data_IF_736564050461
#
_entry.id   IF_736564050461
#
_cell.length_a   1.000
_cell.length_b   1.000
_cell.length_c   1.000
_cell.angle_alpha   90.00
_cell.angle_beta   90.00
_cell.angle_gamma   90.00
#
_symmetry.space_group_name_H-M   'P 1'
#
loop_
_entity.id
_entity.type
_entity.pdbx_description
1 polymer ?
#
# COMPACT_ATOMS: atom_id res chain seq x y z
N UNK A 1 22.60 -30.01 22.58
CA UNK A 1 23.52 -28.92 22.53
C UNK A 1 24.88 -29.34 22.26
N UNK A 2 25.58 -30.29 22.87
CA UNK A 2 27.29 -30.15 23.09
C UNK A 2 27.83 -30.99 21.63
N UNK A 3 26.93 -32.04 20.86
CA UNK A 3 26.98 -32.48 19.76
C UNK A 3 27.19 -31.50 18.81
N UNK A 4 26.43 -30.91 18.64
CA UNK A 4 25.91 -29.99 17.36
C UNK A 4 27.34 -28.84 16.95
N UNK A 5 27.81 -28.28 18.39
CA UNK A 5 28.51 -27.49 18.42
C UNK A 5 29.99 -28.43 18.50
N UNK A 6 30.12 -29.57 18.76
CA UNK A 6 31.07 -30.33 18.35
C UNK A 6 31.78 -30.70 16.88
N UNK A 7 30.23 -31.17 16.34
CA UNK A 7 30.93 -31.28 14.86
C UNK A 7 31.02 -29.80 13.71
N UNK A 8 29.73 -28.64 14.62
CA UNK A 8 30.66 -27.68 13.88
C UNK A 8 32.05 -27.08 14.03
N UNK A 9 32.49 -27.31 15.12
CA UNK A 9 34.47 -26.91 15.55
C UNK A 9 34.96 -27.99 14.56
N UNK A 10 34.69 -28.82 13.79
CA UNK A 10 35.55 -30.04 13.15
C UNK A 10 34.99 -29.25 11.83
N UNK A 11 33.93 -28.91 11.09
CA UNK A 11 33.68 -28.34 10.01
C UNK A 11 34.54 -27.37 10.00
N UNK A 12 34.76 -26.37 11.10
CA UNK A 12 35.18 -24.92 10.82
C UNK A 12 37.11 -25.20 10.24
N UNK A 13 37.67 -26.64 10.83
CA UNK A 13 38.66 -26.88 10.48
C UNK A 13 38.83 -26.76 9.19
N UNK A 14 38.08 -27.32 7.96
CA UNK A 14 38.32 -27.76 6.87
C UNK A 14 38.27 -26.44 5.90
N UNK A 15 37.77 -25.32 6.80
CA UNK A 15 37.80 -24.27 6.00
C UNK A 15 39.21 -23.47 6.19
N UNK A 16 40.24 -24.04 6.97
CA UNK A 16 40.94 -23.20 7.55
C UNK A 16 42.56 -22.86 6.67
N UNK A 17 42.20 -21.81 6.04
CA UNK A 17 43.55 -21.31 5.49
C UNK A 17 44.85 -21.28 6.67
N UNK A 18 45.24 -22.00 5.89
CA UNK A 18 46.93 -21.95 6.66
C UNK A 18 47.65 -21.09 6.02
N UNK A 19 48.66 -20.02 7.10
CA UNK A 19 49.66 -19.18 6.62
C UNK A 19 50.22 -19.52 5.50
N UNK A 20 50.36 -18.73 4.35
CA UNK A 20 51.61 -18.57 3.79
C UNK A 20 52.36 -17.89 4.37
N UNK A 21 54.14 -17.66 4.23
CA UNK A 21 55.30 -17.14 5.18
C UNK A 21 55.41 -15.85 4.05
N UNK A 22 53.90 -15.41 3.23
CA UNK A 22 54.07 -14.13 2.09
C UNK A 22 54.57 -13.10 3.10
N UNK A 23 55.79 -11.84 2.96
CA UNK A 23 55.71 -10.97 3.61
C UNK A 23 54.47 -9.89 3.07
N UNK A 24 53.89 -9.14 3.99
CA UNK A 24 52.59 -8.07 4.15
C UNK A 24 53.08 -6.91 3.04
N UNK A 25 52.86 -6.73 2.22
CA UNK A 25 53.29 -5.81 1.02
C UNK A 25 51.72 -4.54 1.23
N UNK A 26 50.98 -4.90 1.58
CA UNK A 26 49.70 -3.82 1.93
C UNK A 26 50.08 -2.90 2.80
N UNK A 27 49.49 -1.56 2.95
CA UNK A 27 49.48 -0.48 3.75
C UNK A 27 48.57 -0.33 4.62
N UNK A 28 48.74 -0.11 6.02
CA UNK A 28 48.10 -0.12 7.02
C UNK A 28 46.32 0.39 6.99
N UNK A 29 45.70 -0.05 7.26
CA UNK A 29 44.27 0.71 6.63
C UNK A 29 43.77 1.91 7.82
N UNK A 30 43.28 2.66 7.28
CA UNK A 30 42.85 3.70 7.72
C UNK A 30 41.72 3.93 8.28
N UNK A 31 41.27 4.29 9.55
CA UNK A 31 39.72 4.50 9.87
C UNK A 31 38.80 5.57 9.21
N UNK A 32 37.68 4.80 8.13
CA UNK A 32 36.81 5.56 7.82
C UNK A 32 35.35 5.81 8.51
N UNK A 33 34.75 7.14 8.44
CA UNK A 33 33.78 7.58 9.53
C UNK A 33 32.27 7.35 8.98
N UNK A 34 31.93 5.92 8.87
CA UNK A 34 30.68 6.32 8.55
C UNK A 34 29.65 6.55 9.62
N UNK A 35 29.02 7.40 8.83
CA UNK A 35 27.49 8.24 9.38
C UNK A 35 26.66 7.44 8.74
N UNK A 36 25.85 6.64 9.52
CA UNK A 36 24.68 5.68 9.05
C UNK A 36 23.26 6.63 9.22
N UNK A 37 22.58 6.48 8.00
CA UNK A 37 21.12 7.17 8.50
C UNK A 37 20.47 5.97 8.09
N UNK A 38 19.34 5.93 9.02
CA UNK A 38 18.67 4.42 9.22
C UNK A 38 17.21 4.93 8.59
N UNK A 39 17.27 6.03 7.81
CA UNK A 39 15.87 5.83 6.57
C UNK A 39 16.04 4.87 5.73
N UNK A 40 14.57 4.32 5.88
CA UNK A 40 14.06 3.51 4.71
C UNK A 40 13.35 3.92 3.41
N UNK A 41 13.50 5.02 3.18
CA UNK A 41 12.86 5.39 1.69
C UNK A 41 14.42 5.30 0.35
N UNK A 42 14.93 5.05 1.25
CA UNK A 42 16.26 4.70 0.44
C UNK A 42 16.49 5.96 -0.99
N UNK A 43 17.00 7.07 -0.86
CA UNK A 43 16.47 8.49 -1.53
C UNK A 43 18.03 8.64 -1.82
N UNK A 44 18.81 7.89 -1.83
CA UNK A 44 20.42 7.99 -1.67
C UNK A 44 20.51 6.53 -2.84
N UNK A 45 19.71 6.05 -3.45
CA UNK A 45 20.03 4.70 -4.28
C UNK A 45 21.09 5.02 -5.58
N UNK A 46 20.34 6.15 -5.78
CA UNK A 46 21.26 6.76 -7.34
C UNK A 46 22.62 7.20 -6.93
N UNK A 47 23.01 7.62 -5.79
CA UNK A 47 24.60 7.58 -5.68
C UNK A 47 25.07 5.90 -5.29
N UNK A 48 24.93 5.15 -5.49
CA UNK A 48 25.53 3.99 -5.55
C UNK A 48 24.99 3.00 -6.67
N UNK A 49 25.76 3.83 -7.44
CA UNK A 49 25.98 3.26 -9.27
C UNK A 49 26.91 1.86 -9.23
N UNK A 50 27.36 2.11 -8.53
CA UNK A 50 28.89 1.11 -8.44
C UNK A 50 28.07 -0.40 -7.71
N UNK A 51 27.56 -0.29 -7.18
CA UNK A 51 26.77 -1.18 -6.13
C UNK A 51 26.12 -1.97 -7.19
N UNK A 52 25.84 -3.51 -6.60
CA UNK A 52 24.73 -4.98 -7.44
C UNK A 52 23.82 -4.08 -7.91
N UNK A 53 23.81 -3.80 -8.86
CA UNK A 53 22.28 -3.83 -9.79
C UNK A 53 20.84 -4.40 -8.94
N UNK A 54 21.24 -5.49 -8.58
CA UNK A 54 19.99 -6.07 -7.33
C UNK A 54 19.75 -5.20 -6.16
N UNK A 55 20.15 -4.27 -5.64
CA UNK A 55 20.29 -4.24 -4.14
C UNK A 55 19.05 -2.23 -5.08
N UNK A 56 19.63 -2.26 -6.07
CA UNK A 56 19.05 -0.86 -5.82
C UNK A 56 17.53 -1.01 -6.77
N UNK A 57 17.46 -2.01 -7.70
CA UNK A 57 16.42 -2.45 -7.64
C UNK A 57 15.22 -2.82 -6.77
N UNK A 58 15.77 -3.82 -5.52
CA UNK A 58 15.18 -4.36 -4.21
C UNK A 58 14.90 -2.64 -3.53
N UNK A 59 15.78 -1.83 -3.26
CA UNK A 59 15.47 -0.50 -2.81
C UNK A 59 14.69 0.60 -3.39
N UNK A 60 14.58 0.38 -4.91
CA UNK A 60 13.56 0.99 -5.45
C UNK A 60 12.12 0.74 -5.20
N UNK A 61 11.95 -0.65 -5.36
CA UNK A 61 10.53 -1.21 -5.30
C UNK A 61 10.13 -1.52 -3.59
N UNK A 62 11.16 -1.14 -2.77
CA UNK A 62 10.96 -1.06 -1.13
C UNK A 62 10.62 0.32 -1.25
N UNK A 63 10.93 1.56 -1.52
CA UNK A 63 10.55 2.94 -1.63
C UNK A 63 9.15 2.89 -2.17
N UNK A 64 8.83 2.43 -2.80
CA UNK A 64 7.50 2.00 -3.78
C UNK A 64 6.39 1.53 -2.72
N UNK A 65 6.70 0.61 -1.97
CA UNK A 65 6.15 -0.35 -1.44
C UNK A 65 5.59 0.58 0.11
N UNK A 66 6.59 1.24 0.72
CA UNK A 66 6.17 2.40 1.88
C UNK A 66 5.18 3.38 1.70
N UNK A 67 5.46 4.04 0.81
CA UNK A 67 4.90 4.85 0.11
C UNK A 67 2.99 4.78 -0.01
N UNK A 68 2.75 3.21 -1.05
CA UNK A 68 1.72 2.96 -0.86
C UNK A 68 0.76 2.76 0.44
N UNK A 69 1.83 1.90 1.75
CA UNK A 69 1.57 1.66 3.03
C UNK A 69 1.21 3.11 3.37
N UNK A 70 1.83 4.21 3.58
CA UNK A 70 1.26 5.64 4.02
C UNK A 70 0.14 5.94 3.04
N UNK A 71 -0.26 6.04 2.14
CA UNK A 71 -1.45 6.08 1.38
C UNK A 71 -2.59 4.95 1.72
N UNK A 72 -2.36 3.82 1.94
CA UNK A 72 -3.67 2.61 2.69
C UNK A 72 -3.82 3.45 4.11
N UNK A 73 -2.61 3.86 4.88
CA UNK A 73 -2.64 3.87 6.42
C UNK A 73 -4.09 5.64 5.84
N UNK A 74 -3.67 6.37 5.10
CA UNK A 74 -4.92 7.81 4.80
C UNK A 74 -6.53 6.80 4.46
N UNK A 75 -6.13 6.07 3.46
CA UNK A 75 -7.45 5.37 3.13
C UNK A 75 -8.24 4.49 4.35
N UNK A 76 -7.25 3.75 5.03
CA UNK A 76 -8.16 3.27 6.39
C UNK A 76 -7.99 4.13 7.10
N UNK A 77 -7.80 5.47 7.70
CA UNK A 77 -8.17 6.77 8.61
C UNK A 77 -9.54 7.61 7.72
N UNK A 78 -9.65 7.49 6.57
CA UNK A 78 -11.02 8.28 5.50
C UNK A 78 -12.21 6.92 6.41
N UNK A 79 -11.88 5.24 5.95
CA UNK A 79 -12.89 4.35 6.34
C UNK A 79 -13.44 4.42 7.74
N UNK A 80 -12.04 4.16 8.64
CA UNK A 80 -12.73 4.76 10.47
C UNK A 80 -13.21 5.68 10.53
N UNK A 81 -13.14 6.55 10.32
CA UNK A 81 -13.91 7.99 10.25
C UNK A 81 -15.06 7.90 9.90
N UNK A 82 -15.32 7.30 9.04
CA UNK A 82 -16.99 7.70 8.47
C UNK A 82 -18.12 7.56 9.12
N UNK A 83 -18.49 8.63 9.17
CA UNK A 83 -19.91 8.75 9.25
C UNK A 83 -21.35 8.85 8.70
N UNK A 84 -22.57 8.25 8.50
CA UNK A 84 -23.39 8.43 7.70
C UNK A 84 -23.48 9.54 7.21
N UNK A 85 -23.11 10.34 6.28
CA UNK A 85 -23.84 11.77 5.60
C UNK A 85 -25.40 11.37 5.22
N UNK A 86 -25.93 10.30 4.86
CA UNK A 86 -27.70 10.22 4.33
C UNK A 86 -28.34 10.28 5.37
N UNK A 87 -27.85 10.09 6.48
CA UNK A 87 -28.71 10.06 7.65
C UNK A 87 -28.99 11.44 8.22
N UNK A 88 -27.86 12.32 8.16
CA UNK A 88 -27.98 13.62 8.59
C UNK A 88 -28.54 14.87 7.10
N UNK A 89 -28.93 14.07 5.96
CA UNK A 89 -29.49 14.82 5.29
C UNK A 89 -31.04 14.70 5.05
N UNK A 90 -31.68 15.81 4.19
CA UNK A 90 -32.84 15.62 4.40
C UNK A 90 -33.61 14.93 3.45
N UNK A 91 -34.81 13.76 3.58
CA UNK A 91 -35.05 12.99 2.54
C UNK A 91 -36.31 12.95 2.16
N UNK A 92 -36.58 12.81 0.94
CA UNK A 92 -37.83 13.08 0.46
C UNK A 92 -38.96 11.89 0.79
N UNK A 93 -40.07 12.70 1.43
CA UNK A 93 -41.19 11.74 1.58
C UNK A 93 -42.27 11.95 0.80
N UNK A 94 -42.15 12.05 -0.03
CA UNK A 94 -43.23 11.77 -1.40
C UNK A 94 -42.88 12.75 -2.26
N UNK A 95 -43.69 11.68 -3.73
CA UNK A 95 -43.29 12.59 -5.30
C UNK A 95 -43.85 13.94 -5.10
N UNK A 96 -44.65 14.00 -4.61
CA UNK A 96 -45.24 15.45 -4.79
C UNK A 96 -44.60 16.97 -3.80
N UNK A 97 -43.74 16.08 -2.93
CA UNK A 97 -42.81 17.15 -1.73
C UNK A 97 -42.61 18.66 -3.18
N UNK A 98 -42.69 19.79 -3.03
CA UNK A 98 -42.65 20.84 -3.55
C UNK A 98 -40.95 21.12 -3.74
N UNK A 99 -40.27 20.77 -2.41
CA UNK A 99 -38.71 21.04 -2.59
C UNK A 99 -37.86 19.61 -2.56
N UNK A 100 -38.48 18.76 -3.58
CA UNK A 100 -37.88 17.11 -3.60
C UNK A 100 -36.62 17.59 -4.73
N UNK A 101 -36.51 18.78 -5.59
CA UNK A 101 -35.09 18.64 -6.68
C UNK A 101 -34.33 19.35 -5.87
N UNK A 102 -34.55 20.52 -4.85
CA UNK A 102 -33.52 21.19 -3.89
C UNK A 102 -32.70 20.29 -3.37
N UNK A 103 -33.92 19.07 -2.28
CA UNK A 103 -33.33 18.28 -1.50
C UNK A 103 -32.50 17.25 -2.04
N UNK A 104 -32.59 16.89 -3.41
CA UNK A 104 -31.89 15.67 -3.98
C UNK A 104 -30.93 16.64 -4.44
N UNK A 105 -30.89 17.97 -5.00
CA UNK A 105 -29.48 18.70 -5.51
C UNK A 105 -28.80 18.57 -3.84
N UNK A 106 -28.79 19.51 -3.29
CA UNK A 106 -28.10 19.08 -1.58
C UNK A 106 -27.14 18.07 -1.40
N UNK A 107 -28.55 17.04 -1.42
CA UNK A 107 -27.56 15.24 -1.14
C UNK A 107 -26.76 14.86 -1.97
N UNK A 108 -26.68 15.45 -3.33
CA UNK A 108 -25.79 15.13 -4.23
C UNK A 108 -24.40 15.76 -4.12
N UNK A 109 -24.76 17.05 -3.95
CA UNK A 109 -23.39 18.19 -3.76
C UNK A 109 -22.88 17.23 -2.57
N UNK A 110 -23.35 17.21 -1.21
CA UNK A 110 -22.91 16.93 0.14
C UNK A 110 -22.15 15.40 0.02
N UNK A 111 -22.79 14.51 -0.98
CA UNK A 111 -22.18 12.86 -0.60
C UNK A 111 -20.85 12.73 -2.11
N UNK A 112 -21.05 13.82 -3.63
CA UNK A 112 -20.64 13.76 -3.98
C UNK A 112 -18.75 13.47 -3.74
N UNK A 113 -18.41 14.71 -3.10
CA UNK A 113 -16.87 14.58 -2.39
C UNK A 113 -16.48 12.83 -1.51
N UNK A 114 -17.81 12.32 -0.78
CA UNK A 114 -17.24 10.95 -0.67
C UNK A 114 -17.65 10.19 -1.25
N UNK A 115 -18.15 10.12 -2.65
CA UNK A 115 -18.14 9.05 -3.34
C UNK A 115 -16.90 9.03 -3.84
N UNK A 116 -16.63 10.56 -4.65
CA UNK A 116 -14.47 10.76 -4.94
C UNK A 116 -13.61 9.52 -4.15
N UNK A 117 -13.46 10.27 -2.64
CA UNK A 117 -12.78 9.51 -1.75
C UNK A 117 -13.30 7.47 -2.11
N UNK A 118 -14.86 7.12 -2.41
CA UNK A 118 -14.43 6.03 -2.35
C UNK A 118 -13.87 5.03 -3.62
N UNK A 119 -14.23 6.20 -4.94
CA UNK A 119 -13.55 6.00 -6.26
C UNK A 119 -12.51 5.72 -6.06
N UNK A 120 -11.32 6.58 -5.18
CA UNK A 120 -9.58 6.66 -5.01
C UNK A 120 -9.54 5.49 -4.46
N UNK A 121 -10.75 5.24 -3.10
CA UNK A 121 -10.09 4.02 -2.75
C UNK A 121 -10.36 2.70 -3.06
N UNK A 122 -11.41 2.69 -3.70
CA UNK A 122 -11.13 1.80 -4.98
C UNK A 122 -10.23 1.04 -6.16
N UNK A 123 -9.71 2.66 -6.46
CA UNK A 123 -8.56 2.27 -7.57
C UNK A 123 -7.47 1.96 -7.08
N UNK A 124 -7.16 2.68 -5.70
CA UNK A 124 -6.18 2.35 -5.04
C UNK A 124 -5.70 0.89 -4.68
N UNK A 125 -6.86 0.25 -4.27
CA UNK A 125 -6.84 -1.12 -3.65
C UNK A 125 -6.90 -2.44 -5.04
N UNK A 126 -6.93 -1.78 -6.12
CA UNK A 126 -6.50 -2.66 -7.45
C UNK A 126 -5.42 -2.08 -7.93
N UNK A 127 -4.97 -1.08 -7.71
CA UNK A 127 -3.36 -1.07 -7.98
C UNK A 127 -2.40 -1.56 -7.00
N UNK A 128 -3.13 -1.59 -5.66
CA UNK A 128 -2.54 -1.78 -4.54
C UNK A 128 -1.93 -3.24 -4.57
N UNK A 129 -2.96 -4.35 -5.05
CA UNK A 129 -2.96 -5.99 -5.01
C UNK A 129 -2.87 -6.10 -6.35
N UNK A 130 -2.62 -5.30 -7.34
CA UNK A 130 -1.75 -6.01 -8.53
C UNK A 130 -0.30 -5.49 -8.60
N UNK A 131 0.29 -4.40 -7.88
CA UNK A 131 1.66 -4.39 -7.61
C UNK A 131 2.29 -5.50 -6.46
N UNK A 132 1.20 -6.09 -5.31
CA UNK A 132 1.94 -6.92 -4.69
C UNK A 132 1.88 -8.19 -5.42
N UNK A 133 0.84 -8.42 -5.71
CA UNK A 133 0.72 -9.91 -6.86
C UNK A 133 1.92 -9.76 -7.76
N UNK A 134 2.24 -9.25 -8.45
CA UNK A 134 3.04 -8.84 -9.01
C UNK A 134 4.49 -8.98 -8.60
N UNK A 135 4.82 -8.12 -7.30
CA UNK A 135 5.86 -8.51 -6.32
C UNK A 135 6.27 -9.99 -5.84
N UNK A 136 5.46 -10.44 -5.24
CA UNK A 136 5.14 -12.02 -4.43
C UNK A 136 5.61 -12.93 -6.05
N UNK A 137 5.15 -12.65 -7.22
CA UNK A 137 5.08 -13.44 -8.35
C UNK A 137 6.79 -13.18 -8.81
N UNK A 138 7.38 -12.23 -8.74
CA UNK A 138 9.10 -12.15 -8.89
C UNK A 138 9.58 -12.30 -8.05
N UNK A 139 9.37 -12.21 -6.62
CA UNK A 139 10.22 -13.07 -5.90
C UNK A 139 10.24 -14.88 -5.95
N UNK A 140 8.88 -15.16 -6.11
CA UNK A 140 8.97 -16.64 -6.63
C UNK A 140 9.49 -16.76 -7.62
N UNK A 141 10.30 -16.45 -8.63
CA UNK A 141 10.54 -16.94 -9.79
C UNK A 141 12.01 -17.96 -9.41
N UNK A 142 11.83 -19.04 -9.93
CA UNK A 142 13.23 -19.78 -9.83
C UNK A 142 14.33 -19.48 -9.69
N UNK A 143 14.29 -18.45 -10.80
CA UNK A 143 15.77 -17.68 -10.74
C UNK A 143 15.97 -17.04 -9.63
N UNK A 144 15.21 -16.20 -9.30
CA UNK A 144 15.01 -15.67 -8.06
C UNK A 144 14.87 -16.25 -6.37
N UNK A 145 14.54 -17.30 -6.27
CA UNK A 145 14.23 -18.13 -5.67
C UNK A 145 15.66 -18.45 -4.18
N UNK A 146 16.67 -18.17 -4.98
CA UNK A 146 17.91 -18.23 -4.36
C UNK A 146 18.69 -17.02 -4.34
N UNK A 147 17.91 -15.73 -5.07
CA UNK A 147 18.53 -14.29 -4.39
C UNK A 147 17.95 -14.89 -3.19
N UNK A 148 19.06 -13.36 -2.08
CA UNK A 148 19.34 -13.01 -1.16
C UNK A 148 18.07 -11.76 -1.34
N UNK A 149 16.80 -12.12 0.04
CA UNK A 149 15.86 -10.52 -0.13
C UNK A 149 15.87 -10.08 1.29
N UNK A 150 15.98 -9.09 1.41
CA UNK A 150 16.68 -8.19 2.55
C UNK A 150 14.97 -8.70 3.76
N UNK A 151 15.31 -8.55 4.69
CA UNK A 151 14.59 -8.79 6.11
C UNK A 151 13.30 -7.50 6.06
N UNK A 152 14.06 -6.26 6.25
CA UNK A 152 13.27 -5.19 6.01
C UNK A 152 12.26 -5.19 4.55
N UNK A 153 12.47 -6.31 3.48
CA UNK A 153 11.43 -5.86 2.94
C UNK A 153 10.38 -6.88 2.98
N UNK A 154 10.78 -7.74 3.43
CA UNK A 154 10.24 -9.01 3.50
C UNK A 154 9.02 -8.45 5.10
N UNK A 155 9.45 -8.00 6.38
CA UNK A 155 8.49 -6.98 6.99
C UNK A 155 7.53 -6.07 6.23
N UNK A 156 8.32 -5.53 5.45
CA UNK A 156 7.44 -4.40 4.37
C UNK A 156 5.97 -5.32 3.87
N UNK A 157 6.33 -6.16 3.16
CA UNK A 157 5.20 -7.21 2.48
C UNK A 157 4.05 -7.85 3.19
N UNK A 158 4.63 -7.76 4.46
CA UNK A 158 4.01 -8.31 5.46
C UNK A 158 2.96 -7.65 5.93
N UNK A 159 3.56 -6.22 5.99
CA UNK A 159 2.74 -4.92 6.90
C UNK A 159 1.45 -4.67 5.41
N UNK A 160 2.02 -4.86 4.09
CA UNK A 160 0.92 -4.99 2.91
C UNK A 160 -0.14 -6.21 3.26
N UNK A 161 0.36 -7.24 3.69
CA UNK A 161 -1.34 -8.27 3.64
C UNK A 161 -1.47 -7.47 4.69
N UNK A 162 -1.02 -6.98 6.23
CA UNK A 162 -2.14 -6.38 7.15
C UNK A 162 -3.01 -5.31 6.56
N UNK A 163 -2.40 -4.28 5.93
CA UNK A 163 -3.11 -3.36 5.53
C UNK A 163 -4.14 -3.90 4.54
N UNK A 164 -4.12 -4.62 4.05
CA UNK A 164 -4.86 -5.34 3.23
C UNK A 164 -6.72 -6.05 3.86
N UNK A 165 -6.05 -6.74 4.89
CA UNK A 165 -7.04 -7.43 6.15
C UNK A 165 -7.61 -5.83 6.97
N UNK A 166 -6.76 -4.98 7.47
CA UNK A 166 -7.26 -3.81 8.06
C UNK A 166 -8.34 -3.10 6.78
N UNK A 167 -8.14 -2.65 5.75
CA UNK A 167 -9.09 -2.30 4.82
C UNK A 167 -10.58 -3.01 4.56
N UNK A 168 -9.79 -4.15 4.52
CA UNK A 168 -11.27 -5.13 4.33
C UNK A 168 -12.16 -5.12 5.25
N UNK A 169 -11.76 -5.28 6.67
CA UNK A 169 -12.39 -5.31 7.89
C UNK A 169 -13.31 -3.90 8.11
N UNK A 170 -12.36 -3.12 7.72
CA UNK A 170 -13.16 -1.32 8.19
C UNK A 170 -14.00 -1.28 6.95
N UNK A 171 -14.05 -1.84 5.59
CA UNK A 171 -14.84 -1.62 4.60
C UNK A 171 -16.13 -2.30 4.39
N UNK A 172 -15.96 -3.75 5.47
CA UNK A 172 -16.92 -4.83 5.94
C UNK A 172 -17.60 -4.12 6.94
N UNK A 173 -17.45 -3.77 8.12
CA UNK A 173 -17.98 -3.20 9.39
C UNK A 173 -18.67 -2.01 9.28
N UNK A 174 -18.52 -0.76 7.97
CA UNK A 174 -19.04 0.13 7.70
C UNK A 174 -20.35 -0.08 6.73
N UNK A 175 -21.51 -0.27 7.29
CA UNK A 175 -22.74 -0.25 6.55
C UNK A 175 -23.07 1.34 6.05
N UNK A 176 -22.18 2.69 6.32
CA UNK A 176 -22.78 3.61 6.42
C UNK A 176 -22.20 4.11 5.03
N UNK A 177 -21.22 3.33 4.26
CA UNK A 177 -20.79 3.46 3.28
C UNK A 177 -21.44 3.23 2.46
N UNK A 178 -22.24 1.83 1.79
CA UNK A 178 -23.32 1.25 1.12
C UNK A 178 -24.36 2.40 1.35
N UNK A 179 -24.67 2.74 2.52
CA UNK A 179 -25.67 3.50 2.66
C UNK A 179 -25.55 4.98 2.07
N UNK A 180 -24.54 5.48 2.22
CA UNK A 180 -24.42 6.90 1.47
C UNK A 180 -24.10 6.51 0.21
N UNK A 181 -23.61 5.81 -0.60
CA UNK A 181 -23.42 5.37 -1.87
C UNK A 181 -24.70 4.73 -2.35
N UNK A 182 -25.79 4.33 -1.94
CA UNK A 182 -26.63 4.19 -2.34
C UNK A 182 -27.88 5.36 -2.55
N UNK A 183 -27.67 6.05 -1.68
CA UNK A 183 -28.46 7.57 -1.29
C UNK A 183 -28.04 8.56 -2.93
N UNK A 184 -26.99 8.36 -2.43
CA UNK A 184 -26.15 8.98 -4.02
C UNK A 184 -26.66 8.60 -5.10
N UNK A 185 -26.39 7.32 -5.57
CA UNK A 185 -27.07 6.64 -6.77
C UNK A 185 -28.51 6.85 -6.96
N UNK A 186 -29.63 6.66 -6.40
CA UNK A 186 -30.61 7.27 -6.51
C UNK A 186 -31.27 8.76 -7.09
N UNK A 187 -30.60 9.26 -5.83
CA UNK A 187 -30.54 10.51 -6.04
C UNK A 187 -29.97 11.44 -7.88
N UNK A 188 -29.06 10.87 -7.93
CA UNK A 188 -28.29 11.05 -8.82
C UNK A 188 -29.31 10.62 -10.22
N UNK A 189 -29.68 9.49 -10.55
CA UNK A 189 -30.70 8.81 -11.47
C UNK A 189 -31.94 9.44 -11.75
N UNK A 190 -32.58 9.81 -10.40
CA UNK A 190 -33.70 10.62 -10.19
C UNK A 190 -33.49 12.11 -11.16
N UNK A 191 -32.53 12.82 -11.41
CA UNK A 191 -31.77 13.54 -11.96
C UNK A 191 -31.70 13.33 -13.46
N UNK A 192 -31.36 12.44 -13.37
CA UNK A 192 -31.24 12.69 -15.22
C UNK A 192 -32.11 11.68 -16.07
N UNK A 193 -32.93 11.17 -14.82
CA UNK A 193 -34.36 10.50 -15.76
C UNK A 193 -35.55 11.98 -15.97
N UNK A 194 -35.31 12.77 -14.47
CA UNK A 194 -35.88 14.17 -15.03
C UNK A 194 -35.94 15.12 -15.95
N UNK A 195 -34.09 15.33 -16.24
CA UNK A 195 -33.76 15.74 -17.50
C UNK A 195 -34.12 15.09 -18.57
N UNK A 196 -34.10 14.00 -18.67
CA UNK A 196 -34.40 13.28 -20.03
C UNK A 196 -36.07 13.49 -20.25
N UNK A 197 -36.75 13.87 -18.99
CA UNK A 197 -38.02 14.01 -18.96
C UNK A 197 -38.16 15.66 -19.73
N UNK A 198 -37.58 16.54 -19.21
CA UNK A 198 -37.56 17.53 -20.12
C UNK A 198 -37.26 17.75 -20.78
N UNK A 199 -35.70 17.28 -21.45
CA UNK A 199 -35.70 17.35 -23.18
C UNK A 199 -36.20 16.39 -24.17
N UNK A 200 -37.80 15.61 -24.16
CA UNK A 200 -38.57 15.07 -24.47
C UNK A 200 -39.30 15.98 -24.69
N UNK A 201 -39.79 16.62 -24.10
CA UNK A 201 -41.08 17.98 -23.75
C UNK A 201 -40.59 19.11 -24.97
N UNK A 202 -39.19 18.92 -25.63
CA UNK A 202 -39.03 20.02 -26.42
C UNK A 202 -38.57 19.00 -28.37
#
# INVERSE_FOLDING_TARGET
MLRLDALGNVELLEDLILPDDQPAIEARVLPLLCRTNFDTNFEDRNAYVTGVSKYIEEATRHALFNDLLAEGLQHAANLYTWRCCSRAAPTVKSNDQPNRVEINMKVVEVLKPEVDKLQRFMMFTNDAIARFCEEVRRLCHVEKRKDFVSEAYLLTLGRFLNMFAVLDELKNMKASIKNDFSAFRRTTLEREWSRSKLMRNF
#
